data_IF_599949989664
#
_entry.id   IF_599949989664
#
_cell.length_a   1.000
_cell.length_b   1.000
_cell.length_c   1.000
_cell.angle_alpha   90.00
_cell.angle_beta   90.00
_cell.angle_gamma   90.00
#
_symmetry.space_group_name_H-M   'P 1'
#
loop_
_entity.id
_entity.type
_entity.pdbx_description
1 polymer ?
#
# COMPACT_ATOMS: atom_id res chain seq x y z
N UNK A 1 5.57 9.11 11.54
CA UNK A 1 5.74 8.85 10.11
C UNK A 1 5.22 9.32 8.84
N UNK A 2 5.86 9.89 8.13
CA UNK A 2 5.22 9.80 6.71
C UNK A 2 4.78 8.31 5.89
N UNK A 3 3.77 8.18 5.90
CA UNK A 3 3.34 7.19 4.92
C UNK A 3 2.86 7.07 3.72
N UNK A 4 3.48 8.26 2.85
CA UNK A 4 3.43 8.85 1.19
C UNK A 4 3.86 7.58 0.70
N UNK A 5 3.14 6.74 -0.11
CA UNK A 5 3.41 5.63 -1.08
C UNK A 5 4.75 6.42 -2.05
N UNK A 6 5.45 6.22 -2.32
CA UNK A 6 6.92 6.33 -2.88
C UNK A 6 7.59 4.96 -2.97
N UNK A 7 8.71 5.13 -3.49
CA UNK A 7 9.69 4.42 -4.13
C UNK A 7 10.54 4.00 -3.03
N UNK A 8 10.16 5.41 -1.72
CA UNK A 8 11.36 5.38 -0.45
C UNK A 8 10.24 4.97 0.64
N UNK A 9 9.20 4.44 0.21
CA UNK A 9 8.17 4.41 1.73
C UNK A 9 9.01 2.88 2.38
N UNK A 10 9.42 1.80 1.85
CA UNK A 10 10.12 0.75 2.20
C UNK A 10 11.15 1.03 3.37
N UNK A 11 12.21 2.24 2.57
CA UNK A 11 12.99 2.37 3.35
C UNK A 11 12.44 3.06 4.62
N UNK A 12 12.13 4.18 4.19
CA UNK A 12 11.62 4.93 5.84
C UNK A 12 10.93 4.33 7.06
N UNK A 13 9.98 3.34 6.49
CA UNK A 13 9.22 2.67 7.08
C UNK A 13 10.27 1.30 7.92
N UNK A 14 11.45 0.76 7.28
CA UNK A 14 12.48 0.06 7.79
C UNK A 14 13.12 0.82 8.47
N UNK A 15 13.35 1.93 8.91
CA UNK A 15 14.06 2.90 9.67
C UNK A 15 12.94 3.01 10.74
N UNK A 16 11.93 3.43 10.71
CA UNK A 16 11.16 4.15 11.60
C UNK A 16 10.75 2.90 12.39
N UNK A 17 10.44 1.21 11.78
CA UNK A 17 10.35 0.08 12.59
C UNK A 17 10.71 -0.37 13.86
N UNK A 18 12.42 0.16 13.47
CA UNK A 18 13.70 -0.13 14.18
C UNK A 18 13.43 0.79 15.22
N UNK A 19 13.47 1.72 15.02
CA UNK A 19 13.27 3.33 16.10
C UNK A 19 11.97 2.74 16.98
N UNK A 20 11.03 2.68 16.90
CA UNK A 20 9.76 2.52 17.57
C UNK A 20 10.14 0.71 18.34
N UNK A 21 10.06 0.26 17.47
CA UNK A 21 11.02 -1.42 18.41
C UNK A 21 12.02 -1.26 19.13
N UNK A 22 13.33 -0.49 18.88
CA UNK A 22 14.03 -0.13 20.27
C UNK A 22 13.22 0.62 21.50
N UNK A 23 12.28 1.39 21.16
CA UNK A 23 11.97 2.64 22.25
C UNK A 23 10.58 1.94 23.04
N UNK A 24 10.28 0.88 22.61
CA UNK A 24 9.14 -0.39 22.95
C UNK A 24 9.83 -0.79 23.97
N UNK A 25 10.95 -1.64 23.43
CA UNK A 25 11.67 -2.63 24.03
C UNK A 25 12.24 -1.68 25.24
N UNK A 26 13.12 -1.13 25.42
CA UNK A 26 13.31 0.17 26.34
C UNK A 26 12.41 0.27 27.02
N UNK A 27 11.92 0.94 26.66
CA UNK A 27 10.07 1.45 27.38
C UNK A 27 9.27 0.37 28.23
N UNK A 28 9.37 -1.17 27.95
CA UNK A 28 9.19 -1.80 28.62
C UNK A 28 9.85 -2.82 29.82
N UNK A 29 10.99 -2.75 29.29
CA UNK A 29 12.46 -3.38 30.24
C UNK A 29 12.91 -2.12 31.69
N UNK A 30 12.52 -0.81 31.16
CA UNK A 30 12.60 0.14 32.73
C UNK A 30 11.18 0.35 33.52
N UNK A 31 10.06 -0.24 32.86
CA UNK A 31 8.59 -0.17 33.56
C UNK A 31 7.73 -1.82 33.44
N UNK A 32 7.85 -2.50 34.61
CA UNK A 32 7.47 -3.77 34.39
C UNK A 32 5.68 -3.83 34.40
N UNK A 33 5.04 -2.42 35.02
CA UNK A 33 3.70 -2.53 34.42
C UNK A 33 3.44 -1.63 33.10
N UNK A 34 4.00 -1.79 32.32
CA UNK A 34 3.96 -2.02 30.85
C UNK A 34 3.15 -2.70 30.34
N UNK A 35 2.09 -2.62 30.33
CA UNK A 35 1.54 -3.93 29.36
C UNK A 35 1.36 -4.06 27.93
N UNK A 36 1.35 -5.28 27.45
CA UNK A 36 0.95 -5.31 25.79
C UNK A 36 -0.14 -4.69 25.14
N UNK A 37 -1.42 -4.16 25.96
CA UNK A 37 -2.28 -2.92 25.69
C UNK A 37 -1.38 -1.63 25.36
N UNK A 38 -0.57 -1.13 26.42
CA UNK A 38 0.39 -0.04 26.32
C UNK A 38 1.39 -0.54 24.86
N UNK A 39 2.33 -1.24 25.12
CA UNK A 39 2.96 -1.56 23.29
C UNK A 39 2.10 -1.23 21.95
N UNK A 40 0.67 -1.52 22.33
CA UNK A 40 -0.54 -1.66 21.21
C UNK A 40 -0.46 -0.15 21.19
N UNK A 41 -0.82 0.46 21.88
CA UNK A 41 -1.05 1.73 22.03
C UNK A 41 -0.17 2.86 21.72
N UNK A 42 1.11 2.47 21.97
CA UNK A 42 2.45 3.62 21.83
C UNK A 42 2.76 3.20 19.94
N UNK A 43 2.72 1.89 19.72
CA UNK A 43 2.66 2.03 18.34
C UNK A 43 2.11 1.98 17.55
N UNK A 44 0.53 2.35 17.61
CA UNK A 44 -0.43 3.12 16.78
C UNK A 44 -0.53 5.18 16.78
N UNK A 45 0.38 5.41 18.23
CA UNK A 45 0.58 6.48 18.50
C UNK A 45 1.30 7.43 17.88
N UNK A 46 2.57 6.16 17.84
CA UNK A 46 3.85 6.58 16.86
C UNK A 46 3.57 6.55 15.64
N UNK A 47 2.53 5.75 14.81
CA UNK A 47 2.23 5.63 13.11
C UNK A 47 1.39 6.54 12.84
N UNK A 48 0.76 7.31 13.76
CA UNK A 48 0.30 8.71 13.35
C UNK A 48 -1.31 8.39 12.59
N UNK A 49 -1.96 9.59 12.15
CA UNK A 49 -3.40 9.34 12.01
C UNK A 49 -3.38 8.39 10.62
N UNK A 50 -2.37 8.78 9.23
CA UNK A 50 -1.89 7.95 8.11
C UNK A 50 -2.06 6.09 8.87
N UNK A 51 -1.43 6.20 9.47
CA UNK A 51 -0.65 4.56 10.36
C UNK A 51 -1.95 3.87 11.37
N UNK A 52 -3.30 4.86 11.56
CA UNK A 52 -3.93 4.64 12.10
C UNK A 52 -5.64 4.12 11.05
N UNK A 53 -5.59 4.81 9.84
CA UNK A 53 -6.28 4.84 8.75
C UNK A 53 -5.85 3.33 7.89
N UNK A 54 -4.57 2.68 7.54
CA UNK A 54 -3.77 1.47 7.19
C UNK A 54 -4.47 0.60 8.55
N UNK A 55 -4.58 0.70 9.70
CA UNK A 55 -5.23 -0.13 11.02
C UNK A 55 -5.86 -0.77 10.64
N UNK A 56 -7.34 0.34 10.09
CA UNK A 56 -9.07 0.72 10.25
C UNK A 56 -8.91 -0.52 8.77
N UNK A 57 -7.85 0.22 7.58
CA UNK A 57 -8.46 -0.53 6.70
C UNK A 57 -8.74 -2.23 6.87
N UNK A 58 -7.24 -2.69 7.48
CA UNK A 58 -7.04 -4.03 8.07
C UNK A 58 -8.09 -4.74 8.67
N UNK A 59 -9.09 -3.83 8.95
CA UNK A 59 -9.92 -4.37 10.57
C UNK A 59 -9.18 -4.51 11.79
N UNK A 60 -8.31 -3.95 12.06
CA UNK A 60 -7.81 -4.21 13.18
C UNK A 60 -7.82 -3.53 14.15
N UNK A 61 -8.29 -1.63 13.65
CA UNK A 61 -9.39 -0.69 14.77
C UNK A 61 -10.01 -1.05 16.16
N UNK A 62 -9.11 -1.31 17.46
CA UNK A 62 -9.89 -1.73 18.01
C UNK A 62 -9.82 -3.42 18.60
N UNK A 63 -9.42 -4.37 18.15
CA UNK A 63 -9.24 -5.81 18.75
C UNK A 63 -7.24 -5.96 18.42
N UNK A 64 -6.77 -5.27 18.13
CA UNK A 64 -5.08 -5.69 18.33
C UNK A 64 -5.04 -5.63 19.71
N UNK A 65 -4.67 -6.75 20.70
CA UNK A 65 -3.86 -7.30 21.82
C UNK A 65 -2.69 -7.66 21.56
N UNK A 66 -1.66 -7.01 20.33
CA UNK A 66 -0.99 -7.97 20.29
C UNK A 66 0.04 -6.75 19.26
N UNK A 67 1.05 -6.36 19.99
CA UNK A 67 1.84 -5.21 18.94
C UNK A 67 2.56 -6.03 17.67
N UNK A 68 3.07 -6.96 17.63
CA UNK A 68 3.49 -7.77 16.70
C UNK A 68 2.48 -8.24 15.62
N UNK A 69 1.59 -8.12 15.85
CA UNK A 69 0.46 -8.27 14.56
C UNK A 69 0.26 -6.42 13.55
N UNK A 70 0.37 -5.89 14.74
CA UNK A 70 0.44 -4.32 14.46
C UNK A 70 1.26 -3.67 13.26
N UNK A 71 2.47 -4.37 13.72
CA UNK A 71 3.56 -4.16 13.12
C UNK A 71 3.26 -5.62 11.55
N UNK A 72 2.97 -6.77 11.54
CA UNK A 72 2.71 -7.03 10.61
C UNK A 72 1.52 -6.58 9.59
N UNK A 73 0.58 -5.83 10.17
CA UNK A 73 -0.25 -5.06 9.32
C UNK A 73 0.76 -4.11 8.12
N UNK A 74 1.61 -3.16 8.71
CA UNK A 74 2.26 -2.31 8.69
C UNK A 74 3.36 -3.06 7.23
N UNK A 75 3.82 -4.12 7.60
CA UNK A 75 5.05 -4.81 6.72
C UNK A 75 3.94 -4.99 5.49
N UNK A 76 2.59 -6.11 5.45
CA UNK A 76 2.03 -6.10 4.59
C UNK A 76 1.43 -4.92 3.83
N UNK A 77 0.96 -3.77 4.39
CA UNK A 77 0.98 -2.48 3.45
C UNK A 77 2.44 -2.03 2.85
N UNK A 78 3.15 -2.44 3.45
CA UNK A 78 4.62 -1.32 3.12
C UNK A 78 5.01 -2.77 1.84
N UNK A 79 5.18 -3.87 2.09
CA UNK A 79 5.23 -4.94 1.23
C UNK A 79 4.43 -5.44 -0.20
N UNK A 80 5.34 -4.64 -1.60
CA UNK A 80 4.12 -4.67 -2.40
C UNK A 80 3.74 -6.26 -2.42
N UNK A 81 2.01 -6.39 -2.74
CA UNK A 81 2.31 -7.80 -3.34
C UNK A 81 2.88 -8.55 -4.24
N UNK A 82 2.75 -10.01 -3.91
CA UNK A 82 3.38 -11.00 -5.15
C UNK A 82 3.03 -10.37 -6.38
N UNK A 83 1.91 -10.40 -6.56
CA UNK A 83 1.06 -10.33 -7.81
C UNK A 83 1.54 -8.68 -8.52
N UNK A 84 1.51 -7.81 -7.50
CA UNK A 84 2.50 -6.41 -8.08
C UNK A 84 3.81 -6.79 -9.44
N UNK A 85 4.30 -7.82 -8.67
CA UNK A 85 5.64 -7.93 -8.38
C UNK A 85 5.61 -8.77 -10.10
N UNK A 86 5.01 -9.73 -10.37
CA UNK A 86 4.49 -10.52 -11.24
C UNK A 86 3.16 -9.63 -12.60
N UNK A 87 3.08 -8.49 -11.94
CA UNK A 87 1.79 -7.84 -13.24
C UNK A 87 3.30 -7.04 -14.06
N UNK A 88 4.13 -6.11 -13.42
CA UNK A 88 5.19 -5.49 -13.39
C UNK A 88 6.08 -6.58 -14.42
N UNK A 89 6.80 -7.99 -14.08
CA UNK A 89 7.85 -8.56 -14.68
C UNK A 89 6.49 -9.27 -16.42
N UNK A 90 5.33 -9.46 -15.68
CA UNK A 90 4.39 -9.69 -17.00
C UNK A 90 4.17 -8.74 -18.14
N UNK A 91 4.53 -6.90 -17.99
CA UNK A 91 4.12 -6.22 -18.34
C UNK A 91 5.50 -5.64 -19.64
N UNK A 92 6.47 -5.72 -18.13
CA UNK A 92 7.69 -5.20 -19.23
C UNK A 92 8.19 -6.31 -19.74
N UNK A 93 7.77 -7.43 -19.57
CA UNK A 93 8.81 -8.72 -20.44
C UNK A 93 8.51 -9.67 -21.28
N UNK A 94 6.63 -9.09 -21.18
CA UNK A 94 5.79 -9.76 -22.63
C UNK A 94 6.34 -9.52 -23.76
N UNK A 95 6.79 -11.01 -24.39
CA UNK A 95 6.81 -10.38 -25.82
C UNK A 95 5.51 -11.05 -26.65
N UNK A 96 4.76 -10.62 -27.56
CA UNK A 96 3.84 -10.99 -28.76
C UNK A 96 3.44 -12.55 -28.66
N UNK A 97 4.71 -13.72 -29.30
CA UNK A 97 4.43 -14.72 -29.41
C UNK A 97 3.16 -14.82 -30.28
N UNK A 98 2.76 -16.18 -30.11
CA UNK A 98 2.13 -16.40 -30.91
C UNK A 98 0.05 -15.78 -31.04
N UNK A 99 0.30 -14.26 -30.00
CA UNK A 99 -0.87 -13.25 -30.06
C UNK A 99 -0.90 -12.69 -30.72
N UNK A 100 -2.42 -12.50 -32.01
CA UNK A 100 -2.86 -11.30 -32.40
C UNK A 100 -2.42 -9.96 -32.18
N UNK A 101 -1.42 -9.28 -33.19
CA UNK A 101 -1.42 -7.93 -32.67
C UNK A 101 -2.76 -6.97 -31.33
N UNK A 102 -3.95 -7.09 -31.52
CA UNK A 102 -5.01 -6.78 -30.60
C UNK A 102 -4.85 -7.41 -29.50
N UNK A 103 -4.56 -8.79 -29.54
CA UNK A 103 -4.75 -9.65 -28.22
C UNK A 103 -3.75 -9.13 -27.24
N UNK A 104 -2.73 -9.22 -27.62
CA UNK A 104 -1.18 -8.68 -27.12
C UNK A 104 -1.16 -7.18 -27.02
N UNK A 105 -1.95 -6.43 -27.53
CA UNK A 105 -2.42 -4.59 -26.77
C UNK A 105 -2.98 -4.92 -25.83
N UNK A 106 -4.61 -5.83 -25.88
CA UNK A 106 -5.33 -5.75 -24.56
C UNK A 106 -4.94 -6.66 -23.65
N UNK A 107 -3.64 -7.51 -23.57
CA UNK A 107 -3.41 -8.02 -22.13
C UNK A 107 -2.19 -6.77 -21.54
N UNK A 108 -1.49 -6.09 -22.81
CA UNK A 108 -0.66 -4.90 -22.44
C UNK A 108 -1.46 -4.12 -21.86
N UNK A 109 -2.66 -3.62 -22.06
CA UNK A 109 -3.69 -2.65 -21.17
C UNK A 109 -4.26 -3.17 -20.12
N UNK A 110 -4.23 -4.04 -19.79
CA UNK A 110 -4.88 -4.96 -19.07
C UNK A 110 -3.66 -4.66 -17.22
N UNK A 111 -2.49 -4.95 -18.02
CA UNK A 111 -1.07 -5.14 -16.81
C UNK A 111 -1.20 -3.84 -17.03
N UNK A 112 -1.08 -2.98 -17.83
CA UNK A 112 -0.73 -1.58 -17.35
C UNK A 112 -1.98 -0.91 -16.70
N UNK A 113 -3.10 -1.04 -16.46
CA UNK A 113 -4.50 -0.39 -15.52
C UNK A 113 -3.96 -1.17 -14.35
N UNK A 114 -3.32 -2.59 -14.23
CA UNK A 114 -3.13 -3.18 -13.08
C UNK A 114 -2.40 -2.28 -12.27
N UNK A 115 -1.09 -2.20 -13.15
CA UNK A 115 -0.09 -1.30 -12.95
C UNK A 115 -0.25 0.10 -11.83
N UNK A 116 -0.94 0.43 -13.19
CA UNK A 116 -1.39 2.23 -12.60
C UNK A 116 -2.71 1.74 -11.08
N UNK A 117 -3.69 1.09 -11.09
CA UNK A 117 -4.21 0.74 -10.16
C UNK A 117 -3.33 0.56 -9.01
N UNK A 118 -2.92 0.26 -9.01
CA UNK A 118 -1.85 -0.25 -7.90
C UNK A 118 -1.05 0.40 -7.83
N UNK A 119 0.39 1.45 -8.56
CA UNK A 119 0.48 2.52 -8.18
C UNK A 119 -0.34 3.90 -7.59
N UNK A 120 -1.26 3.64 -8.18
CA UNK A 120 -2.31 5.04 -7.93
C UNK A 120 -2.96 4.90 -6.57
N UNK A 121 -1.90 4.69 -5.18
CA UNK A 121 -2.39 4.41 -4.25
C UNK A 121 -3.49 5.28 -3.46
N UNK A 122 -3.93 6.25 -3.64
CA UNK A 122 -4.94 7.62 -3.81
C UNK A 122 -6.54 6.70 -3.48
N UNK A 123 -6.42 6.76 -2.23
CA UNK A 123 -7.83 5.98 -2.18
C UNK A 123 -9.34 6.41 -3.09
N UNK A 124 -9.15 7.95 -3.07
CA UNK A 124 -10.07 8.43 -4.40
C UNK A 124 -9.82 8.12 -6.11
N UNK A 125 -8.92 7.40 -5.60
CA UNK A 125 -9.09 7.64 -7.38
C UNK A 125 -9.06 5.51 -7.63
N UNK A 126 -8.43 5.06 -6.79
CA UNK A 126 -9.53 3.61 -6.52
C UNK A 126 -10.52 3.60 -6.50
N UNK A 127 -11.47 4.76 -5.72
CA UNK A 127 -13.01 4.67 -6.21
C UNK A 127 -13.37 5.48 -7.27
N UNK A 128 -12.63 6.20 -7.74
CA UNK A 128 -13.06 6.17 -9.68
C UNK A 128 -12.77 5.39 -10.81
N UNK A 129 -12.01 4.91 -10.24
CA UNK A 129 -11.42 3.79 -11.02
C UNK A 129 -12.89 2.53 -10.91
N UNK A 130 -13.18 2.20 -9.49
CA UNK A 130 -14.12 1.48 -9.25
C UNK A 130 -15.41 1.76 -10.03
N UNK A 131 -16.03 3.20 -10.05
CA UNK A 131 -16.62 3.57 -10.45
C UNK A 131 -17.17 3.26 -11.96
N UNK A 132 -16.36 2.97 -12.64
CA UNK A 132 -15.83 2.73 -14.42
C UNK A 132 -16.04 1.39 -14.63
N UNK A 133 -17.65 1.47 -15.33
CA UNK A 133 -17.57 0.16 -16.35
C UNK A 133 -16.11 -0.93 -16.02
N UNK A 134 -16.55 -2.33 -15.84
CA UNK A 134 -15.24 -2.94 -16.61
C UNK A 134 -14.82 -2.83 -18.17
N UNK A 135 -15.86 -2.55 -18.79
CA UNK A 135 -15.51 -1.65 -20.39
C UNK A 135 -14.83 -1.00 -20.26
N UNK A 136 -14.76 0.12 -19.39
CA UNK A 136 -14.85 1.71 -19.47
C UNK A 136 -13.13 2.05 -18.38
N UNK A 137 -12.67 1.15 -17.74
CA UNK A 137 -11.46 1.21 -16.75
C UNK A 137 -10.49 0.59 -17.54
N UNK A 138 -10.31 1.87 -18.66
CA UNK A 138 -8.56 1.30 -20.25
C UNK A 138 -7.60 2.44 -19.26
N UNK A 139 -5.97 1.73 -19.71
CA UNK A 139 -5.10 2.19 -19.20
C UNK A 139 -5.35 3.85 -19.64
N UNK A 140 -5.67 4.26 -20.30
CA UNK A 140 -5.86 6.02 -20.92
C UNK A 140 -6.93 6.63 -20.51
N UNK A 141 -8.04 6.05 -19.69
CA UNK A 141 -9.46 6.75 -19.12
C UNK A 141 -8.53 6.94 -17.59
N UNK A 142 -7.41 6.17 -17.28
CA UNK A 142 -7.20 5.79 -15.68
C UNK A 142 -5.86 7.39 -15.83
N UNK A 143 -4.92 7.40 -16.77
CA UNK A 143 -4.42 8.43 -17.08
C UNK A 143 -4.79 9.81 -17.19
N UNK A 144 -5.94 9.86 -17.96
CA UNK A 144 -6.35 11.27 -17.95
C UNK A 144 -7.24 11.86 -16.36
N UNK A 145 -7.66 10.89 -15.86
CA UNK A 145 -7.91 10.98 -14.36
C UNK A 145 -6.99 11.02 -13.58
N UNK A 146 -5.72 10.97 -13.95
CA UNK A 146 -4.59 11.26 -13.33
C UNK A 146 -4.30 12.88 -13.37
N UNK A 147 -4.01 13.03 -14.99
CA UNK A 147 -3.50 14.52 -15.60
C UNK A 147 -4.67 14.77 -14.78
N UNK A 148 -5.99 14.87 -14.93
CA UNK A 148 -6.80 15.86 -14.37
C UNK A 148 -6.81 16.44 -13.14
N UNK A 149 -6.46 14.98 -12.22
CA UNK A 149 -6.04 15.67 -10.74
C UNK A 149 -5.12 16.69 -10.45
N UNK A 150 -4.07 16.40 -11.40
CA UNK A 150 -2.50 17.06 -10.72
C UNK A 150 -2.49 18.13 -11.76
N UNK A 151 -3.11 18.55 -12.68
CA UNK A 151 -3.65 20.33 -12.95
C UNK A 151 -4.29 20.81 -11.93
N UNK A 152 -5.17 20.51 -11.10
CA UNK A 152 -6.26 21.27 -9.66
C UNK A 152 -5.69 21.47 -8.82
N UNK A 153 -4.41 21.03 -8.66
CA UNK A 153 -3.29 21.16 -7.58
C UNK A 153 -2.38 22.02 -8.10
#
# INVERSE_FOLDING_TARGET
MDWAVDARLPQRYKEWRREVRNELRLSMAEDSDKTELWACTYVVVCSGEQGEDILQQAGMLGETNDHKKIFKAFDNFVTPSSHYIEDCIDYFYMKQGDLSISEFQNVKQLLLRNLLLVGLSHRDMLRECQRLKNNDCTSAKILESIVRRLQVE
#
